data_IF_923805520049
#
_entry.id   IF_923805520049
#
_cell.length_a   1.000
_cell.length_b   1.000
_cell.length_c   1.000
_cell.angle_alpha   90.00
_cell.angle_beta   90.00
_cell.angle_gamma   90.00
#
_symmetry.space_group_name_H-M   'P 1'
#
loop_
_entity.id
_entity.type
_entity.pdbx_description
1 polymer ?
#
# COMPACT_ATOMS: atom_id res chain seq x y z
N UNK A 1 1.18 -13.08 -25.03
CA UNK A 1 0.69 -13.15 -23.52
C UNK A 1 0.58 -14.38 -23.14
N UNK A 2 0.08 -15.48 -24.46
CA UNK A 2 -0.58 -17.14 -24.21
C UNK A 2 0.67 -17.62 -23.89
N UNK A 3 2.01 -17.73 -24.52
CA UNK A 3 2.95 -18.64 -24.39
C UNK A 3 3.93 -18.18 -22.77
N UNK A 4 3.88 -17.06 -22.28
CA UNK A 4 4.33 -16.42 -21.01
C UNK A 4 3.89 -17.24 -20.22
N UNK A 5 2.70 -17.17 -20.30
CA UNK A 5 1.63 -17.88 -18.88
C UNK A 5 1.65 -19.37 -19.10
N UNK A 6 1.64 -20.10 -20.51
CA UNK A 6 2.10 -21.34 -20.71
C UNK A 6 3.49 -22.12 -20.30
N UNK A 7 4.61 -21.66 -20.26
CA UNK A 7 5.97 -21.38 -19.86
C UNK A 7 5.92 -21.45 -18.14
N UNK A 8 4.96 -20.48 -17.62
CA UNK A 8 5.10 -20.47 -16.58
C UNK A 8 4.32 -21.99 -15.57
N UNK A 9 3.51 -22.21 -16.15
CA UNK A 9 2.71 -23.43 -15.93
C UNK A 9 3.67 -24.99 -16.26
N UNK A 10 3.89 -24.43 -17.18
CA UNK A 10 5.48 -25.98 -17.73
C UNK A 10 6.24 -25.73 -16.36
N UNK A 11 7.18 -24.92 -16.30
CA UNK A 11 8.01 -24.86 -15.24
C UNK A 11 7.36 -25.55 -13.75
N UNK A 12 5.99 -24.77 -13.52
CA UNK A 12 5.17 -25.28 -12.04
C UNK A 12 5.10 -27.05 -12.22
N UNK A 13 4.78 -27.40 -13.20
CA UNK A 13 4.49 -29.24 -13.31
C UNK A 13 5.83 -29.37 -12.94
N UNK A 14 7.27 -29.48 -12.92
CA UNK A 14 8.44 -30.38 -12.80
C UNK A 14 8.13 -30.09 -11.07
N UNK A 15 9.03 -31.04 -10.43
CA UNK A 15 8.67 -31.87 -9.20
C UNK A 15 9.60 -30.16 -8.27
N UNK A 16 10.72 -29.34 -8.60
CA UNK A 16 11.40 -28.06 -8.02
C UNK A 16 10.21 -27.06 -8.32
N UNK A 17 9.11 -26.80 -9.52
CA UNK A 17 9.11 -25.78 -9.67
C UNK A 17 7.78 -24.90 -9.17
N UNK A 18 7.38 -25.60 -8.16
CA UNK A 18 6.07 -24.80 -6.89
C UNK A 18 7.19 -24.07 -5.63
N UNK A 19 8.15 -24.80 -5.57
CA UNK A 19 9.18 -24.49 -4.67
C UNK A 19 9.80 -22.91 -5.48
N UNK A 20 10.07 -22.85 -6.10
CA UNK A 20 10.68 -21.68 -7.28
C UNK A 20 9.99 -20.84 -6.96
N UNK A 21 8.53 -20.66 -7.35
CA UNK A 21 7.10 -19.85 -7.21
C UNK A 21 7.29 -19.30 -5.80
N UNK A 22 7.36 -20.45 -5.29
CA UNK A 22 7.05 -19.67 -3.62
C UNK A 22 8.13 -18.81 -3.39
N UNK A 23 9.70 -19.56 -3.92
CA UNK A 23 10.90 -18.63 -2.94
C UNK A 23 10.77 -16.96 -4.25
N UNK A 24 9.88 -16.84 -5.50
CA UNK A 24 10.18 -15.98 -6.42
C UNK A 24 8.84 -14.67 -5.61
N UNK A 25 7.62 -15.24 -4.67
CA UNK A 25 6.89 -14.40 -4.48
C UNK A 25 7.16 -14.25 -3.30
N UNK A 26 7.93 -14.28 -2.29
CA UNK A 26 9.39 -13.62 -1.50
C UNK A 26 9.85 -11.83 -1.82
N UNK A 27 10.31 -11.58 -2.93
CA UNK A 27 10.88 -10.30 -3.23
C UNK A 27 9.41 -9.42 -3.53
N UNK A 28 8.50 -10.14 -4.32
CA UNK A 28 7.15 -9.70 -4.60
C UNK A 28 6.08 -9.12 -3.39
N UNK A 29 6.48 -9.73 -2.73
CA UNK A 29 5.59 -9.12 -1.22
C UNK A 29 5.89 -7.61 -0.67
N UNK A 30 7.75 -7.85 -1.03
CA UNK A 30 8.39 -7.21 -0.66
C UNK A 30 8.26 -5.13 -1.15
N UNK A 31 8.24 -5.85 -2.30
CA UNK A 31 8.26 -5.00 -3.32
C UNK A 31 6.56 -4.24 -3.13
N UNK A 32 5.15 -5.14 -3.17
CA UNK A 32 3.95 -4.84 -2.72
C UNK A 32 4.17 -3.82 -1.66
N UNK A 33 4.02 -4.52 -0.35
CA UNK A 33 4.40 -3.85 0.80
C UNK A 33 5.17 -2.28 0.96
N UNK A 34 6.26 -2.30 -0.19
CA UNK A 34 6.69 -0.69 -0.23
C UNK A 34 5.82 -0.07 -1.22
N UNK A 35 5.45 -0.37 -2.10
CA UNK A 35 4.35 0.24 -3.15
C UNK A 35 3.14 0.86 -2.24
N UNK A 36 2.42 -0.35 -1.18
CA UNK A 36 1.45 -0.34 -0.51
C UNK A 36 1.53 1.04 0.60
N UNK A 37 2.49 1.34 1.10
CA UNK A 37 3.17 2.34 2.10
C UNK A 37 3.16 3.50 1.04
N UNK A 38 4.06 3.80 -0.09
CA UNK A 38 3.94 4.90 -1.22
C UNK A 38 2.75 5.69 -1.60
N UNK A 39 1.63 4.49 -1.88
CA UNK A 39 0.35 4.81 -1.99
C UNK A 39 -0.56 5.52 -0.85
N UNK A 40 -0.50 4.99 0.29
CA UNK A 40 -1.02 5.01 1.57
C UNK A 40 -0.43 6.62 2.08
N UNK A 41 0.50 6.55 1.88
CA UNK A 41 1.00 7.94 2.49
C UNK A 41 0.97 9.20 1.20
N UNK A 42 1.18 9.02 0.43
CA UNK A 42 1.38 9.81 -1.17
C UNK A 42 -0.69 10.18 -1.59
N UNK A 43 -1.08 8.71 -1.91
CA UNK A 43 -2.11 9.05 -2.42
C UNK A 43 -3.09 9.43 -1.78
N UNK A 44 -2.88 8.53 -0.68
CA UNK A 44 -3.98 8.69 1.17
C UNK A 44 -3.74 10.12 1.82
N UNK A 45 -2.89 9.76 2.97
CA UNK A 45 -2.77 10.76 3.90
C UNK A 45 -2.33 12.30 3.84
N UNK A 46 -0.82 12.31 2.55
CA UNK A 46 -0.70 13.76 1.93
C UNK A 46 -1.65 14.33 1.56
N UNK A 47 -2.53 13.24 0.42
CA UNK A 47 -3.36 14.65 -0.40
C UNK A 47 -4.68 14.48 0.68
N UNK A 48 -4.71 14.28 1.15
CA UNK A 48 -6.28 14.43 2.18
C UNK A 48 -5.52 15.60 3.12
N UNK A 49 -4.43 15.23 3.08
CA UNK A 49 -3.68 16.76 4.43
C UNK A 49 -4.01 17.80 3.83
N UNK A 50 -3.47 17.82 2.68
CA UNK A 50 -3.25 19.40 1.50
C UNK A 50 -4.96 19.79 1.08
N UNK A 51 -5.53 19.36 1.00
CA UNK A 51 -7.21 19.22 0.49
C UNK A 51 -7.30 20.04 1.80
N UNK A 52 -7.71 19.41 2.97
CA UNK A 52 -7.69 19.52 4.32
C UNK A 52 -7.37 20.94 4.69
N UNK A 53 -6.44 21.38 4.09
CA UNK A 53 -5.80 22.81 4.78
C UNK A 53 -6.51 24.21 3.99
N UNK A 54 -6.66 23.34 2.70
CA UNK A 54 -7.40 24.83 1.58
C UNK A 54 -8.91 24.79 1.58
N UNK A 55 -9.04 23.73 1.88
CA UNK A 55 -10.82 23.26 1.88
C UNK A 55 -11.49 24.29 3.09
N UNK A 56 -12.41 25.46 3.14
CA UNK A 56 -12.99 26.20 3.89
C UNK A 56 -14.09 25.73 4.51
N UNK A 57 -14.99 25.58 5.30
CA UNK A 57 -16.30 25.34 5.67
C UNK A 57 -16.88 25.70 6.88
N UNK A 58 -17.60 26.18 6.75
CA UNK A 58 -18.57 26.97 8.11
C UNK A 58 -17.25 27.96 8.91
N UNK A 59 -16.32 28.75 8.15
CA UNK A 59 -15.17 29.77 7.79
C UNK A 59 -14.47 29.58 8.38
N UNK A 60 -14.21 28.28 8.04
CA UNK A 60 -12.19 27.47 8.36
C UNK A 60 -11.79 26.50 8.04
N UNK A 61 -10.68 25.99 7.93
CA UNK A 61 -10.09 24.82 7.20
C UNK A 61 -10.37 23.25 7.66
N UNK A 62 -11.13 22.72 6.59
CA UNK A 62 -11.93 21.38 7.34
C UNK A 62 -10.81 20.75 7.64
N UNK A 63 -9.46 20.87 7.89
CA UNK A 63 -8.27 20.36 8.98
C UNK A 63 -8.40 20.64 9.89
N UNK A 64 -8.90 21.68 10.45
CA UNK A 64 -9.25 21.72 12.45
C UNK A 64 -10.13 21.29 12.69
N UNK A 65 -10.79 20.23 11.88
CA UNK A 65 -11.44 19.23 12.72
C UNK A 65 -11.58 17.98 13.13
N UNK A 66 -11.11 17.59 14.15
CA UNK A 66 -10.66 16.25 14.87
C UNK A 66 -11.31 15.28 14.01
N UNK A 67 -12.57 14.98 13.66
CA UNK A 67 -12.86 14.08 12.87
C UNK A 67 -11.92 13.75 11.45
N UNK A 68 -11.15 14.39 10.85
CA UNK A 68 -10.51 14.67 9.94
C UNK A 68 -8.94 13.87 10.38
N UNK A 69 -8.76 14.66 10.97
CA UNK A 69 -7.24 14.49 11.79
C UNK A 69 -6.68 13.46 12.23
N UNK A 70 -7.39 13.12 13.04
CA UNK A 70 -7.27 11.94 13.79
C UNK A 70 -7.33 10.70 13.33
N UNK A 71 -8.41 10.71 11.92
CA UNK A 71 -8.07 9.27 11.54
C UNK A 71 -6.99 9.65 10.31
N UNK A 72 -6.60 10.78 9.83
CA UNK A 72 -5.27 10.97 9.15
C UNK A 72 -3.87 10.33 10.08
N UNK A 73 -3.67 11.26 10.91
CA UNK A 73 -2.81 10.70 12.19
C UNK A 73 -2.57 9.23 12.29
N UNK A 74 -3.94 8.74 12.98
CA UNK A 74 -4.05 6.92 12.75
C UNK A 74 -3.22 6.46 11.87
N UNK A 75 -3.16 6.83 10.30
CA UNK A 75 -3.41 5.92 9.19
C UNK A 75 -1.71 6.35 9.23
N UNK A 76 -1.30 7.44 9.12
CA UNK A 76 -0.18 7.84 8.99
C UNK A 76 0.97 6.80 10.15
N UNK A 77 0.48 7.21 10.75
CA UNK A 77 1.42 5.96 12.31
C UNK A 77 1.70 4.88 11.75
N UNK A 78 0.21 4.09 11.53
CA UNK A 78 0.18 2.59 11.11
C UNK A 78 1.02 2.55 9.56
N UNK A 79 1.06 3.14 8.53
CA UNK A 79 1.99 2.72 7.56
C UNK A 79 3.10 2.85 8.02
N UNK A 80 3.47 3.80 8.50
CA UNK A 80 5.25 4.25 9.40
C UNK A 80 5.37 2.85 10.43
N UNK A 81 4.88 2.54 10.96
CA UNK A 81 4.51 1.23 11.47
C UNK A 81 5.06 0.04 10.51
N UNK A 82 4.23 -0.09 9.48
CA UNK A 82 4.61 -1.35 8.43
C UNK A 82 5.79 -0.77 7.30
N UNK A 83 6.50 0.13 7.23
CA UNK A 83 7.80 0.86 6.88
C UNK A 83 9.31 0.49 8.05
N UNK A 84 8.60 0.40 8.93
CA UNK A 84 9.94 0.03 9.79
C UNK A 84 10.01 -1.31 10.29
N UNK A 85 8.62 -2.22 9.16
CA UNK A 85 9.17 -3.43 9.99
C UNK A 85 9.82 -4.21 8.55
N UNK A 86 10.04 -3.31 7.54
CA UNK A 86 10.98 -3.97 6.59
C UNK A 86 12.51 -3.84 6.39
N UNK A 87 13.16 -2.78 7.14
CA UNK A 87 15.03 -2.64 7.06
C UNK A 87 15.22 -4.14 6.62
N UNK A 88 15.43 -4.39 7.58
CA UNK A 88 15.99 -5.96 7.99
C UNK A 88 15.96 -6.90 6.46
N UNK A 89 14.89 -6.91 6.60
CA UNK A 89 13.95 -7.87 5.16
C UNK A 89 14.22 -7.09 3.62
N UNK A 90 14.44 -5.77 3.60
CA UNK A 90 14.86 -5.22 2.12
C UNK A 90 16.52 -5.06 1.93
N UNK A 91 17.06 -4.93 3.41
CA UNK A 91 18.65 -5.58 3.21
C UNK A 91 19.36 -6.89 2.91
N UNK A 92 18.83 -7.45 3.61
CA UNK A 92 19.12 -9.06 2.89
C UNK A 92 18.93 -9.29 1.43
N UNK A 93 17.71 -8.42 0.75
CA UNK A 93 16.72 -8.82 -0.30
C UNK A 93 18.34 -8.23 -1.45
N UNK A 94 18.59 -6.88 -0.85
CA UNK A 94 19.38 -6.34 -1.90
C UNK A 94 20.93 -6.81 -1.50
N UNK A 95 21.51 -7.43 -0.36
CA UNK A 95 22.47 -8.00 0.01
C UNK A 95 22.96 -9.52 -0.87
N UNK A 96 21.68 -10.02 -1.73
CA UNK A 96 21.84 -11.06 -2.31
C UNK A 96 21.44 -12.14 -1.61
N UNK A 97 21.30 -12.02 -0.27
CA UNK A 97 20.78 -13.10 0.89
C UNK A 97 19.22 -13.72 0.47
N UNK A 98 19.37 -14.50 0.64
CA UNK A 98 17.68 -15.37 1.17
C UNK A 98 17.17 -14.84 2.07
N UNK A 99 15.91 -14.49 1.89
CA UNK A 99 14.43 -14.67 3.11
C UNK A 99 14.83 -15.72 4.10
N UNK A 100 15.00 -15.54 4.97
CA UNK A 100 15.12 -17.09 6.07
C UNK A 100 13.34 -17.63 6.13
N UNK A 101 12.87 -18.09 5.00
CA UNK A 101 11.32 -18.02 5.04
C UNK A 101 10.30 -17.15 4.51
N UNK A 102 9.01 -17.23 4.37
CA UNK A 102 8.23 -16.38 4.11
C UNK A 102 7.54 -15.25 5.13
N UNK A 103 8.24 -15.84 6.44
CA UNK A 103 7.45 -15.19 8.06
C UNK A 103 7.58 -13.43 7.94
N UNK A 104 8.95 -13.16 7.31
CA UNK A 104 9.20 -12.47 7.33
C UNK A 104 8.87 -11.05 6.10
N UNK A 105 8.69 -11.33 4.55
CA UNK A 105 8.04 -10.84 3.75
C UNK A 105 6.60 -10.90 4.27
N UNK A 106 6.25 -11.63 4.53
CA UNK A 106 4.67 -11.95 5.22
C UNK A 106 4.20 -11.09 6.38
N UNK A 107 4.89 -11.12 6.67
CA UNK A 107 4.55 -9.82 8.04
C UNK A 107 4.35 -8.05 7.66
N UNK A 108 5.61 -8.11 7.00
CA UNK A 108 5.73 -6.76 6.25
C UNK A 108 4.61 -6.73 5.11
N UNK A 109 4.39 -7.19 4.66
CA UNK A 109 3.24 -6.94 3.32
C UNK A 109 1.69 -7.11 4.53
N UNK A 110 1.59 -7.74 5.01
CA UNK A 110 0.43 -7.49 6.07
C UNK A 110 0.25 -6.15 6.42
N UNK A 111 1.49 -5.92 7.42
CA UNK A 111 1.46 -4.68 8.30
C UNK A 111 1.36 -3.21 6.93
N UNK A 112 1.94 -3.35 5.96
CA UNK A 112 1.74 -2.20 4.93
C UNK A 112 0.34 -2.24 4.49
N UNK A 113 0.02 -3.42 3.66
CA UNK A 113 -1.00 -3.26 2.95
C UNK A 113 -2.53 -2.97 3.81
N UNK A 114 -2.47 -3.67 4.62
CA UNK A 114 -4.01 -3.61 5.85
C UNK A 114 -4.07 -1.86 5.95
N UNK A 115 -3.45 -1.04 6.48
CA UNK A 115 -3.23 0.14 6.40
C UNK A 115 -3.47 1.30 5.41
N UNK A 116 -2.94 0.29 4.05
CA UNK A 116 -3.14 1.42 2.35
C UNK A 116 -4.17 2.06 2.53
N UNK A 117 -5.17 0.76 2.66
CA UNK A 117 -6.60 1.33 2.38
C UNK A 117 -7.41 1.78 3.48
N UNK A 118 -7.28 2.22 4.12
CA UNK A 118 -8.05 2.93 5.15
C UNK A 118 -7.41 4.38 5.04
N UNK A 119 -6.26 4.52 4.74
CA UNK A 119 -5.69 5.84 4.38
C UNK A 119 -5.82 6.37 2.75
N UNK A 120 -6.31 5.69 2.16
CA UNK A 120 -6.95 6.25 0.77
C UNK A 120 -8.20 6.27 0.59
N UNK A 121 -8.94 5.70 1.26
CA UNK A 121 -10.67 5.69 1.38
C UNK A 121 -10.55 7.29 2.77
N UNK A 122 -9.74 7.54 3.29
CA UNK A 122 -10.11 8.48 4.25
C UNK A 122 -9.68 10.12 3.05
N UNK A 123 -9.00 9.67 2.40
CA UNK A 123 -8.67 10.77 1.47
C UNK A 123 -9.80 10.92 0.87
N UNK A 124 -10.71 9.94 -0.04
CA UNK A 124 -11.69 10.05 -0.39
C UNK A 124 -12.64 10.57 0.66
N UNK A 125 -13.10 10.27 1.69
CA UNK A 125 -13.78 10.85 2.54
C UNK A 125 -13.85 12.41 2.88
N UNK A 126 -11.93 12.37 2.85
CA UNK A 126 -12.07 14.00 3.24
C UNK A 126 -12.43 15.03 2.22
N UNK A 127 -12.22 14.60 0.25
CA UNK A 127 -12.49 15.09 -0.52
C UNK A 127 -14.13 15.09 -0.61
N UNK A 128 -14.82 14.50 -0.06
CA UNK A 128 -16.17 14.32 0.04
C UNK A 128 -16.89 13.77 -1.82
N UNK A 129 -17.53 14.45 -2.11
CA UNK A 129 -18.20 14.04 -3.52
C UNK A 129 -16.55 13.96 -4.53
N UNK A 130 -15.87 14.91 -4.55
CA UNK A 130 -14.76 14.99 -4.99
C UNK A 130 -14.30 14.05 -5.45
N UNK A 131 -13.71 13.31 -4.40
CA UNK A 131 -12.50 12.14 -3.93
C UNK A 131 -12.91 11.13 -4.82
N UNK A 132 -14.27 11.27 -5.61
CA UNK A 132 -14.55 9.95 -6.11
C UNK A 132 -14.21 10.41 -8.03
N UNK A 133 -13.58 11.49 -7.89
CA UNK A 133 -13.06 12.10 -9.42
C UNK A 133 -11.64 11.63 -9.58
N UNK A 134 -11.56 11.25 -10.63
CA UNK A 134 -9.76 10.64 -11.44
C UNK A 134 -9.26 12.02 -11.28
N UNK A 135 -9.27 13.26 -11.63
CA UNK A 135 -8.38 14.25 -11.14
C UNK A 135 -8.02 14.89 -9.90
N UNK A 136 -8.71 14.39 -8.56
CA UNK A 136 -8.53 14.68 -7.42
C UNK A 136 -7.46 13.63 -6.71
N UNK A 137 -8.32 12.26 -6.87
CA UNK A 137 -7.49 11.65 -6.62
C UNK A 137 -7.58 10.28 -7.96
N UNK A 138 -5.95 10.53 -8.64
CA UNK A 138 -6.27 9.41 -9.53
C UNK A 138 -5.46 7.75 -9.11
N UNK A 139 -6.64 7.07 -9.05
CA UNK A 139 -6.56 5.55 -8.67
C UNK A 139 -7.82 5.81 -7.63
N UNK A 140 -8.73 6.89 -7.28
CA UNK A 140 -9.31 6.99 -6.31
C UNK A 140 -10.90 5.94 -6.81
N UNK A 141 -11.03 5.16 -7.23
CA UNK A 141 -11.59 3.95 -7.93
C UNK A 141 -11.03 3.33 -7.40
N UNK A 142 -9.64 3.03 -7.58
CA UNK A 142 -8.73 1.71 -7.46
C UNK A 142 -8.80 1.45 -6.26
N UNK A 143 -9.09 2.28 -5.29
CA UNK A 143 -9.59 2.33 -3.64
C UNK A 143 -10.33 1.32 -3.51
N UNK A 144 -11.42 1.75 -4.36
CA UNK A 144 -12.71 0.83 -4.38
C UNK A 144 -12.69 -0.35 -5.23
N UNK A 145 -11.86 -0.97 -6.37
CA UNK A 145 -12.07 -1.90 -6.99
C UNK A 145 -11.07 -2.91 -6.47
N UNK A 146 -10.43 -2.74 -5.92
CA UNK A 146 -9.42 -4.05 -5.61
C UNK A 146 -9.77 -4.44 -4.51
N UNK A 147 -10.86 -4.28 -3.64
CA UNK A 147 -11.76 -4.81 -2.90
C UNK A 147 -12.44 -5.91 -3.14
#
# INVERSE_FOLDING_TARGET
MTLLFRLRIELVRREKGFRYLLEGLNPERILIAAEAVGFGKGNGVNRAARYARERVVFGRPIGQNQAIQHPLAKSWAELEAGWFLGPKTRHRLMTGGKPRGPRRPMRQNFFCSEPAFPGCERAVMTHGGRGLSQREIPGGAFCFEKC
#
